data_IF_845809030586
#
_entry.id   IF_845809030586
#
_cell.length_a   1.000
_cell.length_b   1.000
_cell.length_c   1.000
_cell.angle_alpha   90.00
_cell.angle_beta   90.00
_cell.angle_gamma   90.00
#
_symmetry.space_group_name_H-M   'P 1'
#
loop_
_entity.id
_entity.type
_entity.pdbx_description
1 polymer ?
#
# COMPACT_ATOMS: atom_id res chain seq x y z
N UNK A 1 -1.37 24.63 -17.15
CA UNK A 1 -1.58 23.26 -15.48
C UNK A 1 -1.81 21.93 -16.25
N UNK A 2 -0.88 21.40 -16.57
CA UNK A 2 -1.20 19.91 -17.40
C UNK A 2 -1.69 19.45 -16.41
N UNK A 3 -2.52 18.06 -16.36
CA UNK A 3 -3.49 17.59 -15.57
C UNK A 3 -3.09 16.29 -16.20
N UNK A 4 -2.60 15.22 -15.29
CA UNK A 4 -2.29 14.02 -15.58
C UNK A 4 -2.62 13.17 -14.68
N UNK A 5 -3.23 12.03 -14.93
CA UNK A 5 -3.84 10.38 -14.23
C UNK A 5 -2.83 9.94 -14.28
N UNK A 6 -2.71 9.18 -12.50
CA UNK A 6 -1.18 8.30 -11.96
C UNK A 6 -2.37 6.73 -11.74
N UNK A 7 -1.65 6.04 -11.61
CA UNK A 7 -2.52 4.80 -11.29
C UNK A 7 -1.52 3.97 -10.10
N UNK A 8 -1.78 3.65 -8.86
CA UNK A 8 -1.00 2.90 -8.25
C UNK A 8 -2.10 0.82 -7.93
N UNK A 9 -1.58 0.86 -9.21
CA UNK A 9 -1.77 -0.71 -9.12
C UNK A 9 -1.24 -1.55 -8.38
N UNK A 10 -1.73 -2.77 -7.45
CA UNK A 10 -1.33 -3.21 -6.40
C UNK A 10 -1.92 -4.46 -6.82
N UNK A 11 -1.04 -5.74 -6.60
CA UNK A 11 -1.35 -7.22 -6.50
C UNK A 11 -0.51 -8.05 -5.24
N UNK A 12 -0.80 -9.24 -5.22
CA UNK A 12 0.09 -10.29 -4.57
C UNK A 12 0.47 -11.63 -5.12
N UNK A 13 1.65 -11.46 -4.89
CA UNK A 13 2.21 -12.77 -5.35
C UNK A 13 3.09 -12.96 -4.25
N UNK A 14 3.40 -14.32 -4.21
CA UNK A 14 3.90 -15.26 -3.70
C UNK A 14 4.25 -14.68 -1.72
N UNK A 15 2.82 -14.73 -1.32
CA UNK A 15 2.71 -13.92 0.09
C UNK A 15 3.74 -12.79 -0.21
N UNK A 16 4.15 -12.11 -1.34
CA UNK A 16 4.53 -10.50 -1.21
C UNK A 16 3.50 -9.47 -2.10
N UNK A 17 3.27 -8.34 -1.33
CA UNK A 17 2.40 -7.25 -1.67
C UNK A 17 3.34 -6.80 -2.98
N UNK A 18 3.34 -6.24 -4.26
CA UNK A 18 3.45 -6.02 -5.37
C UNK A 18 2.75 -4.44 -6.13
N UNK A 19 3.63 -3.26 -6.31
CA UNK A 19 2.94 -2.58 -6.70
C UNK A 19 3.73 -2.72 -8.67
N UNK A 20 2.76 -2.15 -9.27
CA UNK A 20 2.99 -1.54 -11.11
C UNK A 20 3.85 -0.52 -11.07
N UNK A 21 5.55 -0.62 -11.43
CA UNK A 21 6.18 0.20 -12.01
C UNK A 21 6.49 0.55 -13.45
N UNK A 22 6.97 1.25 -13.68
CA UNK A 22 7.84 1.51 -15.03
C UNK A 22 9.29 2.20 -14.69
N UNK A 23 9.94 2.19 -16.12
CA UNK A 23 11.37 2.39 -16.15
C UNK A 23 12.07 2.08 -14.90
N UNK A 24 12.11 0.67 -14.75
CA UNK A 24 13.12 0.06 -14.12
C UNK A 24 12.40 0.22 -12.57
N UNK A 25 11.10 1.27 -11.83
CA UNK A 25 10.92 1.04 -10.69
C UNK A 25 10.69 2.58 -10.05
N UNK A 26 11.38 3.33 -11.34
CA UNK A 26 11.31 4.45 -10.95
C UNK A 26 9.79 5.81 -10.67
N UNK A 27 9.00 5.06 -11.71
CA UNK A 27 7.97 5.74 -12.18
C UNK A 27 6.26 4.55 -11.77
N UNK A 28 5.49 5.11 -11.47
CA UNK A 28 4.24 5.36 -11.43
C UNK A 28 3.12 5.21 -12.86
N UNK A 29 2.47 4.28 -13.65
CA UNK A 29 1.74 4.36 -14.47
C UNK A 29 0.92 5.61 -14.06
N UNK A 30 1.25 6.19 -15.41
CA UNK A 30 0.31 7.63 -15.58
C UNK A 30 0.47 7.88 -17.38
N UNK A 31 -0.81 8.72 -16.97
CA UNK A 31 -1.33 9.53 -18.42
C UNK A 31 -2.01 11.09 -18.50
N UNK A 32 -2.06 11.63 -19.89
CA UNK A 32 -2.44 12.39 -19.90
C UNK A 32 -4.39 12.72 -19.88
N UNK A 33 -4.57 13.84 -18.56
CA UNK A 33 -6.26 13.80 -19.10
C UNK A 33 -6.85 14.08 -20.68
N UNK A 34 -7.24 13.29 -21.05
CA UNK A 34 -7.86 13.91 -22.54
C UNK A 34 -9.27 14.15 -22.51
N UNK A 35 -9.98 14.93 -23.62
CA UNK A 35 -11.30 15.38 -23.19
C UNK A 35 -11.56 14.14 -23.76
N UNK A 36 -11.56 13.19 -24.55
CA UNK A 36 -12.18 12.63 -25.49
C UNK A 36 -12.95 11.41 -24.43
N UNK A 37 -12.69 11.15 -23.49
CA UNK A 37 -12.82 9.84 -22.11
C UNK A 37 -13.90 10.49 -21.31
N UNK A 38 -14.86 9.80 -21.46
CA UNK A 38 -16.06 9.91 -20.81
C UNK A 38 -16.16 10.06 -19.51
N UNK A 39 -15.17 9.39 -18.91
CA UNK A 39 -15.20 10.16 -17.38
C UNK A 39 -13.15 9.71 -17.07
N UNK A 40 -12.69 10.26 -16.01
CA UNK A 40 -11.21 10.33 -15.46
C UNK A 40 -10.71 8.61 -14.99
N UNK A 41 -12.04 7.98 -14.88
CA UNK A 41 -11.45 6.87 -14.60
C UNK A 41 -11.82 5.93 -16.22
N UNK A 42 -12.52 6.25 -16.99
CA UNK A 42 -12.34 5.48 -18.34
C UNK A 42 -10.87 6.21 -18.79
N UNK A 43 -10.31 7.16 -18.81
CA UNK A 43 -9.36 7.65 -19.40
C UNK A 43 -8.15 6.81 -18.72
N UNK A 44 -7.91 6.58 -17.06
CA UNK A 44 -7.24 6.13 -16.34
C UNK A 44 -7.13 4.36 -17.00
N UNK A 45 -8.07 3.81 -16.96
CA UNK A 45 -8.13 2.32 -17.27
C UNK A 45 -7.83 2.27 -18.72
N UNK A 46 -8.05 2.92 -20.11
CA UNK A 46 -7.16 2.87 -21.09
C UNK A 46 -5.52 3.26 -21.37
N UNK A 47 -5.69 4.19 -20.61
CA UNK A 47 -3.85 4.73 -20.14
C UNK A 47 -2.91 3.41 -19.88
N UNK A 48 -3.74 3.01 -18.59
CA UNK A 48 -2.90 1.56 -17.96
C UNK A 48 -3.23 0.83 -19.14
N UNK A 49 -3.73 0.34 -19.26
CA UNK A 49 -3.98 -1.16 -20.17
C UNK A 49 -3.18 -1.31 -21.56
N UNK A 50 -2.92 0.28 -22.01
CA UNK A 50 -2.42 0.25 -22.83
C UNK A 50 -0.74 0.33 -23.10
N UNK A 51 -0.37 1.23 -21.26
CA UNK A 51 1.15 1.03 -21.10
C UNK A 51 1.93 0.26 -20.46
N UNK A 52 0.81 -1.08 -19.95
CA UNK A 52 1.07 -2.18 -19.06
C UNK A 52 0.56 -3.37 -19.76
N UNK A 53 -0.41 -3.73 -20.43
CA UNK A 53 -1.09 -4.67 -20.83
C UNK A 53 -2.46 -5.02 -19.90
N UNK A 54 -2.40 -4.30 -18.64
CA UNK A 54 -2.98 -4.97 -17.55
C UNK A 54 -4.43 -4.47 -17.54
N UNK A 55 -5.18 -5.38 -17.52
CA UNK A 55 -6.58 -4.56 -16.93
C UNK A 55 -6.66 -4.43 -15.37
N UNK A 56 -7.43 -3.12 -15.18
CA UNK A 56 -7.60 -2.41 -13.81
C UNK A 56 -8.89 -3.69 -13.58
N UNK A 57 -8.77 -4.38 -12.34
CA UNK A 57 -10.50 -4.57 -11.53
C UNK A 57 -10.81 -4.14 -11.19
N UNK A 58 -10.74 -3.82 -9.25
CA UNK A 58 -11.68 -2.69 -8.08
C UNK A 58 -10.42 -1.39 -8.93
N UNK A 59 -10.98 -0.03 -8.72
CA UNK A 59 -10.84 1.12 -9.09
C UNK A 59 -11.20 2.18 -8.19
N UNK A 60 -10.37 2.71 -7.27
CA UNK A 60 -10.70 4.19 -6.74
C UNK A 60 -9.79 5.61 -6.57
N UNK A 61 -10.73 6.67 -6.83
CA UNK A 61 -9.50 7.10 -6.91
C UNK A 61 -9.11 8.11 -4.66
N UNK A 62 -7.76 8.17 -5.31
CA UNK A 62 -7.20 8.40 -4.10
C UNK A 62 -7.57 10.06 -3.62
N UNK A 63 -6.40 10.81 -4.10
CA UNK A 63 -6.22 12.15 -3.70
C UNK A 63 -5.94 12.68 -5.19
N UNK A 64 -6.33 14.25 -5.11
CA UNK A 64 -5.41 14.65 -6.11
C UNK A 64 -4.10 15.57 -5.41
N UNK A 65 -2.59 15.33 -6.33
CA UNK A 65 -1.93 16.20 -6.05
C UNK A 65 -1.22 17.21 -6.71
N UNK A 66 -0.91 18.77 -6.26
CA UNK A 66 -0.16 18.96 -7.39
C UNK A 66 1.81 19.10 -7.38
N UNK A 67 1.78 18.54 -8.24
CA UNK A 67 3.82 18.59 -8.33
C UNK A 67 4.20 20.01 -8.33
N UNK A 68 5.37 19.50 -7.51
CA UNK A 68 6.21 20.76 -7.84
C UNK A 68 7.38 20.69 -8.43
N UNK A 69 7.36 22.27 -9.24
CA UNK A 69 7.93 22.26 -10.41
C UNK A 69 9.51 21.08 -9.85
N UNK A 70 10.05 20.43 -11.18
CA UNK A 70 11.52 19.77 -10.95
C UNK A 70 12.04 20.69 -11.33
N UNK A 71 12.99 20.75 -10.26
CA UNK A 71 14.20 21.77 -10.11
C UNK A 71 15.36 22.49 -10.82
N UNK A 72 15.22 21.44 -12.21
CA UNK A 72 15.79 21.91 -13.16
C UNK A 72 15.11 21.45 -15.02
N UNK A 73 13.69 21.50 -14.59
CA UNK A 73 12.74 21.39 -15.61
C UNK A 73 12.11 22.73 -15.69
N UNK A 74 12.18 23.36 -16.68
CA UNK A 74 11.10 24.90 -17.39
C UNK A 74 9.78 24.27 -17.34
N UNK A 75 9.15 23.41 -16.35
CA UNK A 75 7.63 22.88 -16.93
C UNK A 75 6.66 23.11 -15.55
N UNK A 76 5.46 23.56 -15.88
CA UNK A 76 4.75 24.38 -15.27
C UNK A 76 3.79 23.58 -13.90
N UNK A 77 3.60 23.50 -13.23
CA UNK A 77 3.19 22.85 -12.16
C UNK A 77 1.77 22.43 -12.59
N UNK A 78 2.38 20.96 -12.35
CA UNK A 78 0.93 19.60 -12.63
C UNK A 78 0.18 19.04 -11.82
N UNK A 79 -1.09 18.90 -12.22
CA UNK A 79 -2.20 18.69 -11.23
C UNK A 79 -2.54 16.67 -11.35
N UNK A 80 -1.94 16.09 -10.41
CA UNK A 80 -2.14 14.64 -10.76
C UNK A 80 -3.20 14.09 -9.89
N UNK A 81 -3.75 13.34 -10.54
CA UNK A 81 -4.89 12.78 -10.23
C UNK A 81 -4.97 10.95 -9.89
N UNK A 82 -4.93 10.27 -8.50
CA UNK A 82 -3.78 9.64 -8.31
C UNK A 82 -5.32 8.55 -8.23
N UNK A 83 -4.84 7.53 -8.40
CA UNK A 83 -6.36 5.80 -8.58
C UNK A 83 -5.63 5.02 -7.67
N UNK A 84 -5.93 4.29 -6.76
CA UNK A 84 -5.78 3.22 -6.46
C UNK A 84 -6.24 1.66 -7.32
N UNK A 85 -6.04 0.91 -7.95
CA UNK A 85 -6.64 -0.14 -8.50
C UNK A 85 -5.99 -1.36 -8.15
N UNK A 86 -6.84 -1.91 -7.64
CA UNK A 86 -6.60 -3.78 -7.33
C UNK A 86 -6.69 -4.73 -8.63
N UNK A 87 -5.40 -5.78 -8.64
CA UNK A 87 -5.63 -6.41 -9.63
C UNK A 87 -5.41 -8.07 -9.53
N UNK A 88 -4.59 -8.82 -10.31
CA UNK A 88 -4.16 -10.31 -10.17
C UNK A 88 -3.18 -10.31 -11.24
N UNK A 89 -1.85 -10.72 -10.85
CA UNK A 89 -1.18 -10.69 -11.56
C UNK A 89 -0.72 -12.00 -12.49
N UNK A 90 -1.10 -11.85 -13.41
CA UNK A 90 -1.27 -12.96 -14.78
C UNK A 90 0.65 -13.21 -15.48
N UNK A 91 0.11 -14.60 -15.83
CA UNK A 91 1.65 -15.45 -16.22
C UNK A 91 2.38 -14.05 -17.29
N UNK A 92 4.02 -14.10 -17.19
CA UNK A 92 4.35 -12.84 -18.96
C UNK A 92 4.40 -11.59 -18.19
N UNK A 93 3.62 -11.35 -17.37
CA UNK A 93 3.64 -9.88 -16.69
C UNK A 93 4.57 -9.15 -15.93
N UNK A 94 4.93 -8.05 -16.48
CA UNK A 94 6.54 -7.35 -16.09
C UNK A 94 6.17 -6.16 -15.67
N UNK A 95 7.27 -5.46 -14.47
CA UNK A 95 7.18 -4.49 -14.02
C UNK A 95 6.62 -4.28 -12.59
N UNK A 96 6.46 -5.45 -12.21
CA UNK A 96 5.54 -5.46 -10.87
C UNK A 96 7.03 -5.72 -9.64
N UNK A 97 7.07 -4.86 -8.49
CA UNK A 97 8.34 -4.59 -7.69
C UNK A 97 7.26 -4.92 -6.24
N UNK A 98 8.22 -5.38 -5.54
CA UNK A 98 7.49 -5.77 -4.03
C UNK A 98 7.48 -4.22 -3.34
N UNK A 99 6.74 -3.76 -3.21
CA UNK A 99 6.19 -2.40 -2.17
C UNK A 99 7.32 -1.63 -1.31
N UNK A 100 7.95 -3.20 -0.85
CA UNK A 100 8.19 -2.76 1.13
C UNK A 100 10.36 -2.62 0.01
N UNK A 101 10.37 -2.77 -1.37
CA UNK A 101 11.85 -2.38 -1.74
C UNK A 101 11.58 -0.75 -1.62
N UNK A 102 10.80 -0.30 -1.28
CA UNK A 102 10.45 1.54 -1.59
C UNK A 102 10.51 1.36 -0.22
N UNK A 103 9.22 0.47 0.76
CA UNK A 103 9.29 0.92 2.15
C UNK A 103 9.70 -0.03 3.14
N UNK A 104 11.03 -0.55 2.92
CA UNK A 104 11.52 -1.78 3.50
C UNK A 104 11.59 -1.46 5.39
N UNK A 105 10.61 -0.07 5.92
CA UNK A 105 10.51 -0.29 7.53
C UNK A 105 9.16 -0.73 7.33
N UNK A 106 8.11 -0.40 6.32
CA UNK A 106 6.82 -1.47 6.48
C UNK A 106 6.31 -2.44 6.58
N UNK A 107 7.66 -2.90 6.38
CA UNK A 107 7.71 -4.45 6.82
C UNK A 107 7.95 -5.15 7.99
N UNK A 108 6.74 -5.10 8.70
CA UNK A 108 6.64 -5.52 10.39
C UNK A 108 7.04 -6.79 10.99
N UNK A 109 7.08 -7.42 9.79
CA UNK A 109 7.00 -9.11 9.83
C UNK A 109 8.38 -9.95 10.35
N UNK A 110 9.22 -8.64 9.28
CA UNK A 110 10.86 -9.50 9.21
C UNK A 110 11.40 -8.91 9.98
N UNK A 111 12.17 -9.51 10.55
CA UNK A 111 13.51 -8.56 11.87
C UNK A 111 13.85 -7.69 11.16
N UNK A 112 14.52 -7.82 10.02
CA UNK A 112 15.15 -6.79 9.33
C UNK A 112 14.36 -5.17 9.09
N UNK A 113 13.09 -5.42 9.00
CA UNK A 113 12.04 -4.35 8.68
C UNK A 113 11.70 -3.58 10.33
N UNK A 114 11.71 -4.63 11.21
CA UNK A 114 11.67 -4.02 12.85
C UNK A 114 13.27 -3.41 13.02
N UNK A 115 14.35 -3.70 12.71
CA UNK A 115 15.55 -3.52 13.00
C UNK A 115 16.16 -2.25 12.58
N UNK A 116 14.74 -1.87 10.54
CA UNK A 116 15.46 -0.56 10.41
C UNK A 116 14.20 0.70 11.18
N UNK A 117 13.24 0.34 11.96
CA UNK A 117 12.65 1.37 12.58
C UNK A 117 13.61 1.56 13.97
N UNK A 118 13.81 0.95 14.22
CA UNK A 118 14.68 1.01 15.51
C UNK A 118 15.76 2.27 14.97
N UNK A 119 16.96 2.14 14.05
CA UNK A 119 17.70 2.74 13.53
C UNK A 119 17.08 4.63 13.23
N UNK A 120 16.13 4.28 12.13
CA UNK A 120 15.58 5.40 11.25
C UNK A 120 14.87 6.48 12.86
N UNK A 121 14.46 5.81 13.90
CA UNK A 121 13.64 6.44 15.29
C UNK A 121 14.85 7.14 15.98
N UNK A 122 16.14 6.78 16.20
CA UNK A 122 17.24 7.30 16.46
C UNK A 122 17.75 8.47 15.36
N UNK A 123 18.07 8.12 14.41
CA UNK A 123 18.19 8.96 13.60
C UNK A 123 17.39 10.64 13.71
N UNK A 124 15.65 10.25 13.68
CA UNK A 124 14.47 11.49 13.91
C UNK A 124 15.13 11.83 15.47
N UNK A 125 15.06 10.90 15.99
CA UNK A 125 15.35 11.71 17.88
C UNK A 125 16.44 12.56 17.68
N UNK A 126 17.64 12.44 17.14
CA UNK A 126 18.87 13.51 16.95
C UNK A 126 18.61 14.37 16.04
N UNK A 127 17.31 14.75 15.01
CA UNK A 127 17.19 15.62 14.38
C UNK A 127 15.76 16.68 15.18
N UNK A 128 15.28 15.72 15.75
CA UNK A 128 14.05 16.51 16.97
C UNK A 128 15.10 17.27 17.95
N UNK A 129 16.64 16.48 18.63
CA UNK A 129 17.17 17.55 19.61
C UNK A 129 17.50 18.57 19.07
N UNK A 130 17.76 18.70 17.92
CA UNK A 130 18.85 19.73 16.98
C UNK A 130 17.94 20.96 17.14
N UNK A 131 16.80 20.80 17.11
CA UNK A 131 15.61 21.83 16.45
C UNK A 131 15.65 22.44 18.40
N UNK A 132 14.99 23.52 17.63
CA UNK A 132 15.13 25.27 18.73
C UNK A 132 13.52 24.09 20.08
N UNK A 133 13.65 23.86 21.29
CA UNK A 133 12.92 22.95 22.51
C UNK A 133 11.47 22.86 21.95
N UNK A 134 11.06 24.16 21.82
CA UNK A 134 9.46 23.75 21.32
C UNK A 134 9.39 23.33 20.10
N UNK A 135 9.85 23.63 19.10
CA UNK A 135 10.16 22.38 17.84
C UNK A 135 10.46 21.09 18.08
N UNK A 136 11.19 20.71 18.53
CA UNK A 136 11.59 19.52 19.23
C UNK A 136 11.14 18.63 19.68
N UNK A 137 10.32 19.52 20.77
CA UNK A 137 9.20 18.61 21.95
C UNK A 137 8.38 17.60 20.87
N UNK A 138 7.56 19.31 19.86
CA UNK A 138 6.78 18.18 18.84
C UNK A 138 7.12 17.34 18.08
N UNK A 139 8.03 17.39 17.45
CA UNK A 139 8.73 16.16 16.28
C UNK A 139 8.87 15.44 17.05
N UNK A 140 9.67 15.05 18.86
CA UNK A 140 9.42 14.05 19.09
C UNK A 140 8.09 13.05 19.76
N UNK A 141 6.95 14.16 19.43
CA UNK A 141 5.71 13.23 19.77
C UNK A 141 5.03 12.84 18.40
N UNK A 142 5.72 13.59 17.69
CA UNK A 142 5.10 13.05 16.11
C UNK A 142 6.14 11.89 16.15
N UNK A 143 6.98 11.57 16.28
CA UNK A 143 7.79 10.41 16.02
C UNK A 143 7.52 9.54 16.68
N UNK A 144 6.83 9.49 18.20
CA UNK A 144 6.69 8.42 19.07
C UNK A 144 5.18 8.34 18.50
N UNK A 145 4.39 9.02 17.99
CA UNK A 145 3.08 8.28 17.48
C UNK A 145 3.01 7.66 16.47
N UNK A 146 4.05 7.97 15.34
CA UNK A 146 4.23 7.70 13.97
C UNK A 146 5.21 6.41 13.79
N UNK A 147 5.76 5.97 15.17
CA UNK A 147 6.81 4.82 14.98
C UNK A 147 6.35 4.07 16.25
N UNK A 148 5.03 3.95 16.49
CA UNK A 148 4.82 3.24 17.85
C UNK A 148 5.89 3.07 18.94
N UNK A 149 5.90 4.15 20.03
CA UNK A 149 8.04 4.47 20.38
C UNK A 149 7.12 4.36 21.47
N UNK A 150 7.31 4.34 22.84
CA UNK A 150 7.02 4.96 24.48
C UNK A 150 5.67 4.27 24.55
N UNK A 151 5.48 3.03 24.21
CA UNK A 151 4.58 2.33 24.77
C UNK A 151 3.30 2.57 23.83
N UNK A 152 3.64 3.61 22.83
CA UNK A 152 2.37 3.45 21.49
C UNK A 152 2.08 2.17 20.50
N UNK A 153 1.47 2.09 20.27
CA UNK A 153 1.32 0.82 18.91
C UNK A 153 1.70 1.23 18.15
N UNK A 154 2.28 0.30 17.13
CA UNK A 154 2.30 0.48 15.65
C UNK A 154 0.89 0.53 14.86
N UNK A 155 0.75 1.75 13.92
CA UNK A 155 -0.58 1.75 13.49
C UNK A 155 -0.03 1.92 12.29
N UNK A 156 -0.64 0.86 11.24
CA UNK A 156 0.21 0.31 9.73
C UNK A 156 -0.80 0.98 9.10
N UNK A 157 -1.47 2.04 8.98
CA UNK A 157 -2.79 3.28 8.50
C UNK A 157 -1.17 4.62 8.10
N UNK A 158 -0.50 4.76 9.26
CA UNK A 158 0.33 5.88 9.34
C UNK A 158 1.35 5.78 8.69
N UNK A 159 1.44 5.05 6.97
CA UNK A 159 2.90 5.37 5.98
C UNK A 159 3.25 6.50 5.65
N UNK A 160 2.12 7.06 5.36
CA UNK A 160 2.28 8.49 4.53
C UNK A 160 3.02 9.51 5.86
N UNK A 161 2.25 9.95 7.12
CA UNK A 161 3.09 10.32 8.44
C UNK A 161 4.42 10.39 8.27
N UNK A 162 5.17 8.77 8.29
CA UNK A 162 5.90 7.89 8.39
C UNK A 162 7.01 8.54 7.04
N UNK A 163 6.80 8.39 6.15
CA UNK A 163 7.58 9.09 4.84
C UNK A 163 7.68 10.35 4.76
N UNK A 164 6.67 11.34 5.31
CA UNK A 164 6.87 12.73 5.09
C UNK A 164 7.70 13.15 6.32
N UNK A 165 7.77 12.87 7.79
CA UNK A 165 8.72 12.90 8.92
C UNK A 165 9.97 12.23 8.05
N UNK A 166 10.02 11.34 7.49
CA UNK A 166 11.32 11.06 7.02
C UNK A 166 11.88 11.92 5.73
N UNK A 167 10.74 12.33 5.08
CA UNK A 167 11.40 13.88 3.93
C UNK A 167 11.63 14.50 4.89
N UNK A 168 10.71 15.55 6.01
CA UNK A 168 11.39 16.78 6.86
C UNK A 168 12.26 16.70 7.00
N UNK A 169 12.88 15.34 7.14
CA UNK A 169 14.35 14.82 8.44
C UNK A 169 15.74 14.99 7.47
N UNK A 170 15.32 14.96 5.83
CA UNK A 170 16.10 15.37 5.02
C UNK A 170 16.59 13.41 4.89
N UNK A 171 16.09 12.63 5.13
CA UNK A 171 16.31 10.94 5.42
C UNK A 171 16.25 9.91 4.40
N UNK A 172 14.96 10.72 3.03
CA UNK A 172 15.25 9.92 1.99
C UNK A 172 15.77 10.36 0.82
N UNK A 173 16.14 9.95 -0.44
CA UNK A 173 16.61 10.63 -1.50
C UNK A 173 15.72 11.83 -1.91
N UNK A 174 14.49 11.82 -2.06
CA UNK A 174 13.57 13.19 -2.08
C UNK A 174 13.76 14.31 -1.74
N UNK A 175 14.17 14.08 -0.39
CA UNK A 175 14.17 15.24 0.05
C UNK A 175 14.57 16.62 -0.05
N UNK A 176 14.34 17.49 0.27
CA UNK A 176 15.40 18.83 -0.74
C UNK A 176 14.88 19.64 0.77
N UNK A 177 16.56 20.49 1.58
CA UNK A 177 17.79 19.87 1.37
C UNK A 177 17.96 17.91 1.74
N UNK A 178 18.64 17.73 1.57
CA UNK A 178 18.87 15.84 1.98
C UNK A 178 19.94 15.96 2.94
N UNK A 179 19.66 15.40 4.17
CA UNK A 179 20.23 15.38 5.29
C UNK A 179 22.03 14.71 5.02
N UNK A 180 22.31 14.26 3.89
CA UNK A 180 23.27 13.33 3.35
C UNK A 180 23.46 12.36 4.21
N UNK A 181 22.71 11.41 4.98
CA UNK A 181 22.34 10.13 4.81
C UNK A 181 20.98 9.34 5.05
N UNK A 182 20.45 9.12 4.11
CA UNK A 182 19.48 8.91 3.37
C UNK A 182 18.87 7.23 3.96
N UNK A 183 17.87 7.02 4.57
CA UNK A 183 17.05 5.42 5.18
C UNK A 183 17.19 4.64 3.64
N UNK A 184 17.06 3.16 4.07
CA UNK A 184 17.64 2.40 3.28
C UNK A 184 16.21 2.48 2.08
N UNK A 185 15.58 2.61 0.75
CA UNK A 185 14.58 1.82 0.33
C UNK A 185 14.64 2.38 -1.37
N UNK A 186 14.38 2.11 -2.05
CA UNK A 186 14.07 2.52 -3.49
C UNK A 186 13.45 4.02 -3.84
N UNK A 187 14.30 4.92 -4.44
CA UNK A 187 13.58 5.79 -5.08
C UNK A 187 12.58 6.07 -5.84
N UNK A 188 11.84 6.89 -6.12
CA UNK A 188 10.80 7.61 -7.32
C UNK A 188 11.35 8.54 -7.91
N UNK A 189 10.75 9.11 -8.74
CA UNK A 189 10.43 10.43 -9.47
C UNK A 189 9.81 11.46 -9.10
N UNK A 190 9.97 12.53 -8.67
CA UNK A 190 8.58 13.36 -8.44
C UNK A 190 7.93 12.17 -6.91
N UNK A 191 6.89 12.65 -6.51
CA UNK A 191 5.46 12.54 -5.07
C UNK A 191 5.19 11.08 -5.69
N UNK A 192 6.41 10.74 -6.43
CA UNK A 192 5.82 8.66 -6.62
C UNK A 192 5.76 8.22 -5.27
N UNK A 193 6.84 8.13 -4.45
CA UNK A 193 6.90 7.24 -2.98
C UNK A 193 5.71 8.04 -2.35
N UNK A 194 5.38 9.11 -2.02
CA UNK A 194 4.42 9.84 -1.42
C UNK A 194 2.82 9.31 -2.21
N UNK A 195 2.92 9.11 -2.96
CA UNK A 195 1.42 8.48 -3.47
C UNK A 195 1.65 6.90 -3.23
N UNK A 196 2.79 6.44 -3.55
CA UNK A 196 2.57 4.94 -2.84
C UNK A 196 2.29 4.79 -1.57
N UNK A 197 2.65 5.58 -0.59
CA UNK A 197 2.40 5.55 0.82
C UNK A 197 0.88 5.97 1.14
N UNK A 198 0.45 6.95 0.03
CA UNK A 198 -0.79 7.10 -0.19
C UNK A 198 -1.75 6.07 0.31
N UNK A 199 -1.20 5.09 -0.96
CA UNK A 199 -2.28 4.29 -1.68
C UNK A 199 -1.99 3.00 -0.65
N UNK A 200 -0.93 2.81 0.01
CA UNK A 200 -0.77 1.82 1.14
C UNK A 200 -1.52 2.01 2.31
N UNK A 201 -1.43 3.51 2.92
CA UNK A 201 -2.64 3.43 3.76
C UNK A 201 -3.84 2.91 3.49
N UNK A 202 -4.12 3.55 2.37
CA UNK A 202 -5.83 3.60 2.17
C UNK A 202 -5.91 2.37 1.67
N UNK A 203 -5.01 1.10 1.66
CA UNK A 203 -5.63 0.00 1.03
C UNK A 203 -5.63 -0.95 2.53
N UNK A 204 -4.35 -0.56 3.35
CA UNK A 204 -4.53 -1.25 4.78
C UNK A 204 -5.96 -0.90 5.52
N UNK A 205 -6.18 1.05 6.01
CA UNK A 205 -7.58 0.62 5.97
C UNK A 205 -8.43 0.36 6.07
N UNK A 206 -8.90 0.38 4.30
CA UNK A 206 -9.82 -0.69 3.36
C UNK A 206 -10.20 -2.16 3.82
N UNK A 207 -8.85 -2.90 4.04
CA UNK A 207 -8.77 -4.15 4.33
C UNK A 207 -9.65 -4.52 5.49
N UNK A 208 -8.99 -3.41 6.28
CA UNK A 208 -9.53 -3.22 7.97
C UNK A 208 -11.54 -4.05 8.40
N UNK A 209 -12.11 -2.41 6.98
CA UNK A 209 -13.37 -2.67 7.44
C UNK A 209 -14.10 -2.81 5.68
N UNK A 210 -13.54 -3.80 5.12
CA UNK A 210 -14.52 -4.18 3.86
C UNK A 210 -13.54 -5.42 2.90
N UNK A 211 -14.50 -6.04 2.69
CA UNK A 211 -13.78 -7.63 2.00
C UNK A 211 -13.04 -7.07 0.46
N UNK A 212 -12.26 -5.81 0.23
CA UNK A 212 -11.42 -5.59 -0.75
C UNK A 212 -10.31 -6.50 -1.25
N UNK A 213 -9.94 -7.39 0.19
CA UNK A 213 -8.71 -7.73 -0.31
C UNK A 213 -9.35 -9.50 -1.19
N UNK A 214 -10.32 -9.51 -1.31
CA UNK A 214 -10.53 -10.47 -2.16
C UNK A 214 -10.27 -10.19 -3.83
N UNK A 215 -10.44 -9.07 -3.90
CA UNK A 215 -9.43 -8.48 -5.84
C UNK A 215 -8.12 -8.86 -5.63
N UNK A 216 -7.20 -9.14 -4.62
CA UNK A 216 -6.31 -9.54 -4.72
C UNK A 216 -6.16 -11.07 -4.54
N UNK A 217 -7.04 -11.71 -4.16
CA UNK A 217 -6.66 -13.57 -4.34
C UNK A 217 -7.49 -13.76 -5.40
N UNK A 218 -6.91 -15.06 -5.84
CA UNK A 218 -6.94 -15.87 -6.88
C UNK A 218 -8.83 -16.55 -6.76
N UNK A 219 -9.63 -16.99 -7.85
CA UNK A 219 -11.18 -17.21 -7.72
C UNK A 219 -11.35 -18.45 -6.21
N UNK A 220 -10.59 -19.71 -6.10
CA UNK A 220 -10.22 -20.06 -5.33
C UNK A 220 -8.60 -20.02 -4.47
N UNK A 221 -9.03 -20.33 -2.86
CA UNK A 221 -7.89 -20.31 -2.35
C UNK A 221 -7.69 -21.01 -1.11
N UNK A 222 -6.92 -21.14 -0.24
CA UNK A 222 -6.72 -21.30 0.98
C UNK A 222 -6.77 -20.42 2.26
N UNK A 223 -7.87 -20.75 3.12
CA UNK A 223 -7.85 -19.78 4.48
C UNK A 223 -6.11 -19.75 4.61
N UNK A 224 -5.14 -20.36 4.96
CA UNK A 224 -4.00 -20.07 4.80
C UNK A 224 -3.07 -18.72 3.81
N UNK A 225 -3.32 -18.94 2.45
CA UNK A 225 -3.21 -18.21 1.48
C UNK A 225 -3.98 -16.85 1.46
N UNK A 226 -5.15 -16.63 2.10
CA UNK A 226 -5.99 -15.39 2.58
C UNK A 226 -5.18 -14.84 3.56
N UNK A 227 -4.87 -15.46 4.97
CA UNK A 227 -4.20 -14.99 6.00
C UNK A 227 -3.03 -14.44 5.18
N UNK A 228 -2.10 -15.40 4.74
CA UNK A 228 -1.04 -14.45 4.02
C UNK A 228 -0.68 -13.27 3.57
N UNK A 229 -2.15 -13.52 2.80
CA UNK A 229 -2.32 -11.94 1.81
C UNK A 229 -2.41 -10.91 2.52
N UNK A 230 -3.58 -10.79 3.05
CA UNK A 230 -3.50 -9.37 4.72
C UNK A 230 -2.29 -9.27 5.35
N UNK A 231 -1.40 -10.39 5.99
CA UNK A 231 -0.55 -9.84 6.87
C UNK A 231 0.45 -9.20 5.74
N UNK A 232 0.64 -10.06 4.53
CA UNK A 232 1.25 -9.18 3.57
C UNK A 232 0.88 -7.31 3.13
N UNK A 233 -0.34 -7.35 3.12
CA UNK A 233 -0.93 -6.15 2.79
C UNK A 233 -0.64 -5.08 4.23
N UNK A 234 -1.01 -6.11 4.95
CA UNK A 234 -0.76 -4.77 6.68
C UNK A 234 0.23 -4.55 7.07
N UNK A 235 1.13 -5.91 6.66
CA UNK A 235 2.77 -5.92 7.41
C UNK A 235 3.19 -5.98 8.52
N UNK A 236 1.98 -6.78 8.89
CA UNK A 236 2.12 -7.11 10.60
C UNK A 236 1.73 -8.31 10.62
N UNK A 237 1.88 -9.22 11.65
CA UNK A 237 1.65 -10.79 11.74
C UNK A 237 0.40 -10.67 12.21
N UNK A 238 -0.87 -11.71 12.19
CA UNK A 238 -1.53 -12.22 12.66
C UNK A 238 -1.75 -13.21 13.38
N UNK A 239 -2.73 -13.45 14.47
CA UNK A 239 -2.91 -14.68 14.94
C UNK A 239 -3.73 -15.46 14.08
N UNK A 240 -3.73 -16.90 13.94
CA UNK A 240 -3.46 -17.80 13.09
C UNK A 240 -5.45 -18.15 13.63
N UNK A 241 -5.73 -18.16 15.34
CA UNK A 241 -7.28 -18.89 15.22
C UNK A 241 -7.88 -17.14 15.12
N UNK A 242 -7.45 -16.13 15.74
CA UNK A 242 -8.41 -15.28 15.38
C UNK A 242 -8.58 -14.71 14.15
N UNK A 243 -8.21 -15.24 13.06
CA UNK A 243 -8.08 -15.03 11.55
C UNK A 243 -9.00 -15.75 11.10
N UNK A 244 -8.97 -17.05 11.48
CA UNK A 244 -9.75 -18.23 11.23
C UNK A 244 -11.74 -17.53 11.72
N UNK A 245 -11.43 -17.60 12.85
CA UNK A 245 -12.98 -16.93 13.46
C UNK A 245 -13.43 -15.70 12.89
N UNK A 246 -12.31 -14.66 12.80
CA UNK A 246 -12.86 -13.64 11.80
C UNK A 246 -14.09 -14.01 10.78
N UNK A 247 -13.03 -14.64 9.82
CA UNK A 247 -13.59 -14.76 8.73
C UNK A 247 -14.99 -15.56 8.31
N UNK A 248 -14.61 -16.95 9.59
CA UNK A 248 -15.95 -17.81 9.49
C UNK A 248 -17.16 -16.66 9.77
N UNK A 249 -16.68 -16.29 10.90
CA UNK A 249 -18.24 -15.45 11.51
C UNK A 249 -18.48 -14.64 10.72
N UNK A 250 -17.94 -13.76 9.55
CA UNK A 250 -18.11 -12.99 8.55
C UNK A 250 -19.15 -13.24 7.58
N UNK A 251 -19.23 -14.58 7.40
CA UNK A 251 -19.65 -15.72 6.65
C UNK A 251 -19.02 -14.69 4.93
N UNK A 252 -18.07 -14.70 4.88
CA UNK A 252 -17.27 -13.79 3.17
C UNK A 252 -17.09 -14.61 2.50
N UNK A 253 -16.92 -16.09 3.09
CA UNK A 253 -16.38 -17.28 2.48
C UNK A 253 -16.95 -18.40 2.33
N UNK A 254 -16.58 -18.98 0.93
CA UNK A 254 -17.93 -20.69 1.47
C UNK A 254 -16.94 -21.60 0.67
N UNK A 255 -16.91 -23.00 1.43
CA UNK A 255 -16.33 -24.25 1.43
C UNK A 255 -16.48 -24.50 -0.18
N UNK A 256 -15.30 -24.86 -0.83
CA UNK A 256 -15.91 -25.43 -2.25
C UNK A 256 -15.52 -26.96 -2.01
N UNK A 257 -15.81 -27.84 -2.65
CA UNK A 257 -15.65 -29.23 -3.34
C UNK A 257 -14.18 -29.46 -3.27
N UNK A 258 -13.47 -28.55 -3.64
CA UNK A 258 -11.89 -29.27 -4.10
C UNK A 258 -11.10 -28.96 -2.88
N UNK A 259 -10.51 -29.56 -3.26
CA UNK A 259 -8.72 -29.08 -1.87
C UNK A 259 -7.97 -29.07 -2.61
N UNK A 260 -7.09 -28.29 -2.13
CA UNK A 260 -5.23 -27.45 -2.50
C UNK A 260 -5.05 -29.03 -3.00
N UNK A 261 -3.96 -28.85 -4.44
CA UNK A 261 -3.21 -29.85 -4.61
C UNK A 261 -2.23 -29.74 -3.72
N UNK A 262 -1.86 -31.13 -3.20
CA UNK A 262 -1.11 -31.92 -3.05
C UNK A 262 0.48 -31.38 -2.44
N UNK A 263 -0.11 -30.21 -1.12
CA UNK A 263 1.11 -29.87 -0.24
C UNK A 263 1.59 -30.68 0.65
N UNK A 264 2.43 -31.29 0.87
CA UNK A 264 3.49 -31.95 1.74
C UNK A 264 2.89 -31.90 3.12
N UNK A 265 1.49 -32.79 3.44
CA UNK A 265 0.62 -32.40 4.41
C UNK A 265 -0.63 -32.70 4.51
N UNK A 266 -1.61 -32.26 5.22
CA UNK A 266 -2.68 -32.88 5.29
C UNK A 266 -3.51 -31.84 3.70
N UNK A 267 -4.20 -31.85 2.62
CA UNK A 267 -5.00 -31.31 2.06
C UNK A 267 -5.43 -30.01 2.73
N UNK A 268 -5.51 -28.79 2.15
CA UNK A 268 -5.81 -28.03 2.72
C UNK A 268 -7.55 -27.47 1.77
N UNK A 269 -8.57 -27.35 2.51
CA UNK A 269 -9.77 -26.72 2.10
C UNK A 269 -9.56 -25.37 1.42
N UNK A 270 -10.35 -25.81 -0.06
CA UNK A 270 -10.33 -24.53 -1.31
C UNK A 270 -11.85 -24.00 -0.58
N UNK A 271 -11.86 -22.56 -0.75
CA UNK A 271 -12.89 -21.64 -0.25
C UNK A 271 -13.12 -20.35 -1.96
N UNK A 272 -14.20 -20.42 -1.79
CA UNK A 272 -14.19 -18.95 -2.82
C UNK A 272 -15.05 -17.76 -1.81
N UNK A 273 -14.76 -16.56 -2.81
CA UNK A 273 -15.29 -15.55 -2.38
C UNK A 273 -16.96 -15.46 -2.35
N UNK A 274 -17.64 -15.02 -1.17
CA UNK A 274 -19.53 -15.08 -1.42
C UNK A 274 -19.81 -13.82 -2.08
N UNK A 275 -19.72 -13.05 -3.11
CA UNK A 275 -19.79 -11.87 -4.24
C UNK A 275 -21.12 -11.09 -3.80
N UNK A 276 -22.02 -12.22 -3.74
CA UNK A 276 -23.45 -11.67 -3.09
C UNK A 276 -23.71 -10.93 -1.81
N UNK A 277 -22.85 -11.74 -0.93
CA UNK A 277 -22.54 -10.77 0.40
C UNK A 277 -22.56 -9.12 0.30
N UNK A 278 -21.58 -8.94 -0.73
CA UNK A 278 -21.25 -7.68 -0.70
C UNK A 278 -22.86 -6.73 -1.37
N UNK A 279 -23.44 -6.99 -1.99
CA UNK A 279 -24.88 -6.67 -2.52
C UNK A 279 -25.36 -6.33 -1.67
N UNK A 280 -25.91 -6.77 -0.60
CA UNK A 280 -26.71 -7.06 0.55
C UNK A 280 -26.13 -6.34 1.53
N UNK A 281 -25.10 -6.07 1.74
CA UNK A 281 -24.51 -5.57 2.58
C UNK A 281 -24.33 -4.19 2.56
N UNK A 282 -23.89 -3.52 1.50
CA UNK A 282 -23.64 -2.40 0.65
C UNK A 282 -24.77 -1.23 0.78
N UNK A 283 -25.87 -1.96 0.97
CA UNK A 283 -27.68 -1.61 1.38
C UNK A 283 -27.63 -0.96 2.94
N UNK A 284 -27.42 -1.81 3.89
CA UNK A 284 -27.25 -2.09 5.19
C UNK A 284 -26.28 -1.73 5.83
N UNK A 285 -25.59 -0.89 5.13
CA UNK A 285 -24.24 0.49 6.14
C UNK A 285 -23.07 -0.56 6.63
N UNK A 286 -23.03 -1.46 7.23
CA UNK A 286 -22.50 -2.53 8.03
C UNK A 286 -20.34 -2.29 8.04
N UNK A 287 -20.05 -1.53 8.84
CA UNK A 287 -18.23 -2.17 8.09
C UNK A 287 -18.09 -3.10 9.39
N UNK A 288 -16.94 -3.68 8.90
CA UNK A 288 -16.26 -4.72 9.31
C UNK A 288 -15.14 -4.41 10.45
N UNK A 289 -14.72 -5.14 11.41
CA UNK A 289 -13.34 -4.81 11.91
C UNK A 289 -12.53 -6.09 12.53
N UNK A 290 -11.61 -5.66 11.70
CA UNK A 290 -9.89 -6.50 11.77
C UNK A 290 -9.70 -5.75 12.96
N UNK A 291 -9.54 -7.24 13.62
CA UNK A 291 -9.12 -7.12 15.18
C UNK A 291 -7.31 -6.32 15.32
N UNK A 292 -7.14 -6.08 16.62
CA UNK A 292 -5.51 -5.57 16.88
C UNK A 292 -4.75 -6.46 16.21
N UNK A 293 -3.59 -6.17 16.44
CA UNK A 293 -2.19 -6.91 16.29
C UNK A 293 -2.10 -7.61 17.08
N UNK A 294 -1.03 -9.00 17.23
CA UNK A 294 -0.82 -9.94 18.55
C UNK A 294 0.04 -9.07 19.55
#
# INVERSE_FOLDING_TARGET
MPTKLIAVLIAVSEDRPMVLTLEGGRVLPSGPLEAGHRSLQTGLRLWVERQTGHALGHVEQLYTFADAPDTDATDERSVLISYLALTRIHSGEHGWRNWYDYFPWEDQTTPDGRALVARIAAQLGDWARAAPPALGAARHQRIALTFGLEGLGWDDELVLQRYELLWEAGLVPESSPPAGATVRGQDMAGDGRRILATAMARLRAKIRYRPVIFELMPDSFTLLQLQRTVEAVAGQAMHKQNFRRLITQQDLVEETADLAPDTRGRPARLFRFRREVIGARRIAGSKLPLTRPV
#
